data_IF_488386548606
#
_entry.id   IF_488386548606
#
_cell.length_a   1.000
_cell.length_b   1.000
_cell.length_c   1.000
_cell.angle_alpha   90.00
_cell.angle_beta   90.00
_cell.angle_gamma   90.00
#
_symmetry.space_group_name_H-M   'P 1'
#
loop_
_entity.id
_entity.type
_entity.pdbx_description
1 polymer ?
#
# COMPACT_ATOMS: atom_id res chain seq x y z
N UNK A 1 18.84 -69.99 32.98
CA UNK A 1 17.71 -70.03 32.09
C UNK A 1 16.68 -68.70 32.69
N UNK A 2 16.54 -67.37 32.09
CA UNK A 2 16.02 -66.24 32.78
C UNK A 2 15.73 -65.46 31.90
N UNK A 3 14.31 -65.37 31.65
CA UNK A 3 13.32 -64.51 30.92
C UNK A 3 12.71 -63.83 31.95
N UNK A 4 12.78 -62.34 31.94
CA UNK A 4 11.83 -61.72 32.64
C UNK A 4 11.84 -60.26 32.08
N UNK A 5 10.80 -60.34 30.62
CA UNK A 5 10.62 -59.42 29.47
C UNK A 5 9.24 -58.11 30.49
N UNK A 6 9.62 -56.96 30.88
CA UNK A 6 8.91 -56.20 31.68
C UNK A 6 7.26 -55.66 30.29
N UNK A 7 6.63 -55.98 30.70
CA UNK A 7 5.07 -55.77 30.37
C UNK A 7 5.04 -54.21 30.85
N UNK A 8 5.39 -53.17 29.92
CA UNK A 8 5.16 -51.42 30.52
C UNK A 8 3.54 -51.27 29.64
N UNK A 9 2.55 -51.57 30.64
CA UNK A 9 1.13 -51.63 30.40
C UNK A 9 0.92 -50.54 29.15
N UNK A 10 0.07 -50.11 28.26
CA UNK A 10 -0.31 -49.75 27.48
C UNK A 10 -0.96 -48.85 27.71
N UNK A 11 -1.59 -48.54 28.86
CA UNK A 11 -2.35 -47.46 29.55
C UNK A 11 -1.45 -46.14 29.48
N UNK A 12 -0.34 -46.29 30.26
CA UNK A 12 0.75 -45.26 30.17
C UNK A 12 0.68 -44.38 28.47
N UNK A 13 0.62 -44.56 27.79
CA UNK A 13 0.79 -43.68 26.51
C UNK A 13 -0.11 -42.80 26.02
N UNK A 14 -1.85 -43.85 26.24
CA UNK A 14 -2.75 -42.92 25.94
C UNK A 14 -2.53 -41.32 26.95
N UNK A 15 -2.39 -41.60 28.36
CA UNK A 15 -2.90 -39.80 28.77
C UNK A 15 -1.43 -39.32 28.24
N UNK A 16 0.07 -39.91 27.73
CA UNK A 16 0.77 -38.63 27.27
C UNK A 16 0.34 -38.30 26.01
N UNK A 17 -0.09 -38.92 25.21
CA UNK A 17 -0.86 -38.77 23.98
C UNK A 17 -1.78 -37.12 23.81
N UNK A 18 -2.55 -38.15 24.61
CA UNK A 18 -3.42 -36.81 24.77
C UNK A 18 -3.18 -35.43 25.51
N UNK A 19 -2.22 -35.59 26.78
CA UNK A 19 -1.70 -34.30 27.05
C UNK A 19 -0.58 -33.75 25.59
N UNK A 20 0.05 -34.15 25.20
CA UNK A 20 0.61 -33.42 24.20
C UNK A 20 -0.84 -33.06 22.84
N UNK A 21 -1.63 -33.81 22.76
CA UNK A 21 -2.73 -33.26 22.16
C UNK A 21 -3.46 -32.15 22.54
N UNK A 22 -3.61 -31.83 23.47
CA UNK A 22 -4.49 -30.42 24.01
C UNK A 22 -3.38 -29.31 24.09
N UNK A 23 -1.84 -29.64 24.08
CA UNK A 23 -0.88 -28.82 24.01
C UNK A 23 -1.07 -28.24 22.89
N UNK A 24 -1.06 -29.03 21.61
CA UNK A 24 -1.02 -28.38 20.69
C UNK A 24 -2.19 -27.83 20.12
N UNK A 25 -3.52 -28.28 20.21
CA UNK A 25 -4.09 -27.08 20.17
C UNK A 25 -4.50 -26.12 21.12
N UNK A 26 -3.99 -25.54 21.93
CA UNK A 26 -4.29 -24.17 22.99
C UNK A 26 -3.10 -23.46 22.25
N UNK A 27 -1.75 -23.85 21.94
CA UNK A 27 -0.62 -23.25 20.92
C UNK A 27 -1.59 -22.75 19.47
N UNK A 28 -2.29 -23.41 18.62
CA UNK A 28 -2.83 -23.49 17.73
C UNK A 28 -3.82 -22.31 17.82
N UNK A 29 -4.95 -22.35 19.08
CA UNK A 29 -5.92 -21.98 19.32
C UNK A 29 -5.25 -19.88 19.86
N UNK A 30 -4.37 -20.13 20.94
CA UNK A 30 -3.38 -18.57 21.15
C UNK A 30 -2.84 -18.07 19.80
N UNK A 31 -2.25 -19.15 18.93
CA UNK A 31 -1.87 -18.10 17.98
C UNK A 31 -3.14 -17.34 16.77
N UNK A 32 -3.97 -18.02 16.82
CA UNK A 32 -5.09 -17.71 15.86
C UNK A 32 -5.99 -16.70 16.68
N UNK A 33 -5.64 -16.25 17.51
CA UNK A 33 -6.17 -14.88 18.47
C UNK A 33 -5.63 -14.19 18.11
N UNK A 34 -4.41 -14.35 18.64
CA UNK A 34 -3.32 -13.44 17.97
C UNK A 34 -3.03 -13.03 16.90
N UNK A 35 -3.70 -13.15 15.92
CA UNK A 35 -3.73 -12.94 14.51
C UNK A 35 -4.96 -11.77 14.44
N UNK A 36 -6.15 -12.43 15.57
CA UNK A 36 -7.44 -11.62 15.28
C UNK A 36 -7.24 -10.03 15.83
N UNK A 37 -6.26 -10.11 16.94
CA UNK A 37 -6.15 -8.91 17.61
C UNK A 37 -5.81 -8.29 16.90
N UNK A 38 -4.46 -8.41 16.26
CA UNK A 38 -3.79 -7.61 15.26
C UNK A 38 -4.91 -6.80 14.06
N UNK A 39 -5.73 -7.86 13.48
CA UNK A 39 -6.25 -7.45 12.68
C UNK A 39 -7.62 -6.47 13.05
N UNK A 40 -8.16 -6.41 14.15
CA UNK A 40 -8.47 -5.35 14.99
C UNK A 40 -7.94 -4.61 15.31
N UNK A 41 -7.15 -4.65 15.82
CA UNK A 41 -6.09 -3.34 15.38
C UNK A 41 -6.06 -2.06 14.30
N UNK A 42 -5.64 -2.34 13.54
CA UNK A 42 -5.54 -2.18 11.88
C UNK A 42 -6.55 -1.59 11.61
N UNK A 43 -7.98 -2.67 11.73
CA UNK A 43 -9.40 -2.03 11.58
C UNK A 43 -9.75 -0.34 12.45
N UNK A 44 -9.62 -0.65 13.89
CA UNK A 44 -9.76 0.69 14.59
C UNK A 44 -8.61 1.65 13.98
N UNK A 45 -7.33 1.30 13.98
CA UNK A 45 -6.85 2.58 13.29
C UNK A 45 -6.96 3.18 11.73
N UNK A 46 -8.02 2.30 10.93
CA UNK A 46 -8.42 2.63 9.64
C UNK A 46 -9.82 3.27 9.78
N UNK A 47 -10.76 3.25 10.99
CA UNK A 47 -11.64 3.80 10.97
C UNK A 47 -11.24 5.42 11.79
N UNK A 48 -10.52 5.55 12.58
CA UNK A 48 -9.75 6.66 13.07
C UNK A 48 -9.18 7.56 12.20
N UNK A 49 -8.68 7.14 10.91
CA UNK A 49 -8.37 7.53 9.66
C UNK A 49 -9.05 8.35 8.83
N UNK A 50 -10.26 7.21 9.05
CA UNK A 50 -11.37 8.24 8.13
C UNK A 50 -12.44 8.91 8.83
N UNK A 51 -12.80 9.19 9.69
CA UNK A 51 -13.00 9.95 10.97
C UNK A 51 -12.71 10.84 11.00
N UNK A 52 -10.70 10.65 11.60
CA UNK A 52 -10.06 12.07 10.97
C UNK A 52 -10.06 12.83 9.87
N UNK A 53 -9.66 12.07 8.65
CA UNK A 53 -9.93 13.09 7.10
C UNK A 53 -11.46 13.79 7.13
N UNK A 54 -12.69 13.04 7.95
CA UNK A 54 -13.55 13.85 7.49
C UNK A 54 -13.57 15.07 8.81
N UNK A 55 -13.45 15.21 9.49
CA UNK A 55 -12.78 16.18 10.37
C UNK A 55 -12.11 17.31 10.12
N UNK A 56 -10.88 17.13 9.69
CA UNK A 56 -9.93 17.46 8.89
C UNK A 56 -10.91 18.58 7.72
N UNK A 57 -11.61 17.35 6.75
CA UNK A 57 -12.21 18.27 6.00
C UNK A 57 -12.99 19.47 5.94
N UNK A 58 -14.10 18.67 7.15
CA UNK A 58 -15.06 19.91 7.58
C UNK A 58 -14.09 21.20 8.18
N UNK A 59 -13.29 20.97 9.15
CA UNK A 59 -12.37 22.09 9.74
C UNK A 59 -11.93 23.21 8.81
N UNK A 60 -11.29 22.29 7.89
CA UNK A 60 -11.04 23.39 6.42
C UNK A 60 -11.99 24.34 5.57
N UNK A 61 -13.19 23.66 5.38
CA UNK A 61 -14.43 24.47 4.74
C UNK A 61 -15.00 25.34 5.52
N UNK A 62 -14.99 25.38 6.89
CA UNK A 62 -15.24 26.09 7.96
C UNK A 62 -14.58 27.38 8.37
N UNK A 63 -13.05 27.26 8.14
CA UNK A 63 -12.05 28.30 7.77
C UNK A 63 -11.95 29.03 6.71
N UNK A 64 -11.89 28.13 5.98
CA UNK A 64 -12.18 28.98 4.70
C UNK A 64 -13.52 30.00 4.37
N UNK A 65 -14.63 29.39 4.97
CA UNK A 65 -16.06 30.11 5.07
C UNK A 65 -15.51 31.91 6.01
N UNK A 66 -14.83 31.23 7.11
CA UNK A 66 -14.86 32.75 7.72
C UNK A 66 -13.88 33.20 7.44
N UNK A 67 -12.68 32.58 6.58
CA UNK A 67 -11.69 33.81 6.46
C UNK A 67 -12.59 34.69 4.82
N UNK A 68 -13.67 33.67 4.06
CA UNK A 68 -14.13 35.22 2.99
C UNK A 68 -15.13 35.93 3.70
N UNK A 69 -15.74 35.50 5.10
CA UNK A 69 -16.99 36.40 5.65
C UNK A 69 -16.44 37.33 6.72
N UNK A 70 -15.00 37.05 7.03
CA UNK A 70 -13.81 38.65 7.37
C UNK A 70 -13.32 39.66 6.49
N UNK A 71 -13.21 38.69 5.52
CA UNK A 71 -12.82 39.28 4.05
C UNK A 71 -13.96 40.34 3.73
N UNK A 72 -15.35 39.84 3.50
CA UNK A 72 -16.42 40.74 3.02
C UNK A 72 -16.63 41.93 3.95
N UNK A 73 -16.60 41.91 5.75
CA UNK A 73 -16.90 42.56 6.68
C UNK A 73 -15.63 43.37 6.61
N UNK A 74 -14.69 43.43 6.46
CA UNK A 74 -13.58 44.60 5.97
C UNK A 74 -14.03 45.12 5.18
N UNK A 75 -13.98 44.65 3.87
CA UNK A 75 -15.22 45.29 2.65
C UNK A 75 -16.34 46.32 2.79
N UNK A 76 -16.27 45.68 3.84
CA UNK A 76 -18.04 46.53 3.64
C UNK A 76 -17.97 47.87 5.11
N UNK A 77 -16.21 47.63 5.85
CA UNK A 77 -16.22 48.28 7.23
C UNK A 77 -15.42 49.58 6.86
N UNK A 78 -14.58 49.20 5.89
CA UNK A 78 -13.45 50.04 5.21
C UNK A 78 -14.23 51.16 4.54
N UNK A 79 -15.29 51.30 3.95
CA UNK A 79 -15.74 52.50 3.48
C UNK A 79 -16.68 53.57 4.58
N UNK A 80 -16.05 54.50 3.52
CA UNK A 80 -16.04 55.31 4.70
C UNK A 80 -17.64 56.33 5.02
N UNK A 81 -17.64 56.24 6.29
CA UNK A 81 -19.16 56.67 7.16
C UNK A 81 -19.15 58.24 6.57
N UNK A 82 -20.53 58.09 5.89
CA UNK A 82 -20.99 59.73 5.39
C UNK A 82 -20.97 60.80 6.92
N UNK A 83 -20.06 61.37 6.58
CA UNK A 83 -19.78 62.41 8.01
C UNK A 83 -21.41 63.19 8.11
N UNK A 84 -22.21 63.06 9.14
CA UNK A 84 -23.52 64.08 9.19
C UNK A 84 -23.32 65.32 9.41
N UNK A 85 -22.76 66.24 8.74
CA UNK A 85 -22.54 67.77 9.89
C UNK A 85 -24.31 68.15 8.98
N UNK A 86 -24.78 68.67 9.89
CA UNK A 86 -26.30 68.76 9.84
C UNK A 86 -26.27 70.60 8.89
N UNK A 87 -27.14 70.29 7.61
CA UNK A 87 -27.68 71.12 7.02
C UNK A 87 -28.77 71.37 6.16
N UNK A 88 -30.21 71.48 6.43
CA UNK A 88 -31.50 71.15 5.99
C UNK A 88 -31.61 70.86 4.46
N UNK A 89 -30.70 71.79 3.76
CA UNK A 89 -30.71 71.31 2.83
C UNK A 89 -29.50 69.93 1.78
N UNK A 90 -28.67 69.21 2.71
CA UNK A 90 -28.24 68.00 2.66
C UNK A 90 -29.14 66.72 2.36
N UNK A 91 -30.43 66.78 2.94
CA UNK A 91 -30.98 65.43 2.71
C UNK A 91 -31.53 65.11 1.50
N UNK A 92 -31.21 66.02 0.84
CA UNK A 92 -31.66 65.58 -0.97
C UNK A 92 -30.63 64.74 -1.41
N UNK A 93 -29.36 65.09 -1.18
CA UNK A 93 -28.61 64.75 -1.99
C UNK A 93 -27.52 63.49 -0.90
N UNK A 94 -28.55 63.46 0.29
CA UNK A 94 -27.63 62.69 1.18
C UNK A 94 -28.64 60.97 0.69
N UNK A 95 -29.94 61.46 0.35
CA UNK A 95 -30.19 60.52 0.08
C UNK A 95 -30.77 59.92 -1.14
N UNK A 96 -30.30 60.66 -2.02
CA UNK A 96 -29.22 60.57 -3.45
C UNK A 96 -28.73 59.43 -3.66
N UNK A 97 -27.39 59.68 -2.58
CA UNK A 97 -25.92 58.99 -2.75
C UNK A 97 -26.33 57.76 -1.72
N UNK A 98 -27.27 57.81 -1.04
CA UNK A 98 -27.51 56.83 -0.03
C UNK A 98 -28.22 55.51 -0.87
N UNK A 99 -29.54 55.95 -1.79
CA UNK A 99 -29.76 55.22 -2.80
C UNK A 99 -29.16 54.36 -4.07
N UNK A 100 -28.54 55.68 -4.54
CA UNK A 100 -27.30 55.02 -5.83
C UNK A 100 -26.10 54.19 -4.90
N UNK A 101 -25.84 54.25 -3.84
CA UNK A 101 -25.07 52.98 -3.14
C UNK A 101 -26.24 51.99 -2.73
N UNK A 102 -27.25 51.97 -2.56
CA UNK A 102 -27.97 50.85 -2.25
C UNK A 102 -28.64 49.95 -3.76
N UNK A 103 -28.26 50.78 -5.09
CA UNK A 103 -28.59 50.16 -6.19
C UNK A 103 -27.39 49.73 -6.73
N UNK A 104 -26.28 50.22 -6.61
CA UNK A 104 -25.13 49.49 -6.83
C UNK A 104 -24.68 47.93 -6.19
N UNK A 105 -25.02 48.18 -4.74
CA UNK A 105 -24.79 47.05 -4.08
C UNK A 105 -25.62 46.19 -4.12
N UNK A 106 -27.51 46.24 -4.74
CA UNK A 106 -28.17 45.30 -5.20
C UNK A 106 -27.39 44.80 -6.13
N UNK A 107 -27.21 44.93 -7.20
CA UNK A 107 -26.43 44.95 -8.74
C UNK A 107 -25.23 43.81 -8.31
N UNK A 108 -24.48 44.50 -7.10
CA UNK A 108 -22.96 43.34 -7.20
C UNK A 108 -23.66 41.98 -6.63
N UNK A 109 -24.90 42.44 -5.37
CA UNK A 109 -25.49 40.70 -5.05
C UNK A 109 -26.15 40.12 -6.65
N UNK A 110 -26.99 40.66 -7.05
CA UNK A 110 -27.56 39.74 -8.13
C UNK A 110 -26.54 39.14 -9.17
N UNK A 111 -25.19 39.80 -9.40
CA UNK A 111 -24.18 39.32 -10.64
C UNK A 111 -23.37 38.24 -9.81
N UNK A 112 -23.47 38.33 -8.00
CA UNK A 112 -22.44 37.30 -7.20
C UNK A 112 -23.58 35.73 -7.10
N UNK A 113 -24.46 36.17 -7.06
CA UNK A 113 -25.63 35.31 -7.20
C UNK A 113 -25.49 34.46 -8.25
N UNK A 114 -25.86 34.53 -9.62
CA UNK A 114 -25.43 34.38 -10.79
C UNK A 114 -24.21 33.80 -11.11
N UNK A 115 -23.30 34.25 -10.74
CA UNK A 115 -22.00 33.51 -10.11
C UNK A 115 -22.00 32.15 -9.35
N UNK A 116 -22.52 32.19 -8.66
CA UNK A 116 -22.43 31.24 -7.83
C UNK A 116 -23.49 30.36 -8.46
N UNK A 117 -24.54 30.02 -9.07
CA UNK A 117 -25.88 29.33 -9.46
C UNK A 117 -25.02 29.01 -11.00
N UNK A 118 -23.48 29.56 -11.51
CA UNK A 118 -23.42 29.12 -12.90
C UNK A 118 -22.33 28.39 -12.31
N UNK A 119 -21.09 28.59 -11.04
CA UNK A 119 -20.45 27.10 -11.05
C UNK A 119 -21.98 25.84 -10.67
N UNK A 120 -22.54 26.19 -9.46
CA UNK A 120 -23.25 25.28 -9.46
C UNK A 120 -24.02 24.10 -10.26
N UNK A 121 -24.08 24.36 -11.43
CA UNK A 121 -24.36 23.89 -12.47
C UNK A 121 -22.99 23.14 -13.53
N UNK A 122 -22.32 24.04 -13.46
CA UNK A 122 -20.89 22.91 -13.59
C UNK A 122 -20.83 22.32 -12.96
N UNK A 123 -20.38 22.09 -11.84
CA UNK A 123 -20.52 20.61 -10.47
C UNK A 123 -21.69 19.81 -10.64
N UNK A 124 -22.37 20.17 -11.20
CA UNK A 124 -23.52 19.23 -11.32
C UNK A 124 -23.52 18.46 -12.62
N UNK A 125 -23.14 19.11 -14.01
CA UNK A 125 -22.80 18.76 -15.42
C UNK A 125 -21.40 17.56 -14.90
N UNK A 126 -20.85 18.29 -13.67
CA UNK A 126 -19.32 17.43 -13.83
C UNK A 126 -19.77 16.27 -12.97
N UNK A 127 -20.87 16.43 -12.18
CA UNK A 127 -21.35 15.03 -11.20
C UNK A 127 -22.40 14.22 -12.20
N UNK A 128 -22.83 14.82 -12.86
CA UNK A 128 -23.78 13.86 -14.23
C UNK A 128 -22.72 13.04 -15.05
N UNK A 129 -21.44 13.65 -15.33
CA UNK A 129 -20.10 12.59 -15.93
C UNK A 129 -20.25 11.60 -15.11
N UNK A 130 -19.46 11.72 -13.69
CA UNK A 130 -18.93 10.74 -12.93
C UNK A 130 -19.55 9.31 -12.48
N UNK A 131 -20.74 8.46 -13.31
CA UNK A 131 -21.33 7.40 -13.06
C UNK A 131 -20.67 6.76 -14.50
N UNK A 132 -20.10 7.32 -15.07
CA UNK A 132 -19.61 6.27 -16.13
C UNK A 132 -18.48 6.39 -16.15
N UNK A 133 -17.95 7.38 -15.65
CA UNK A 133 -16.07 7.10 -15.24
C UNK A 133 -15.53 6.21 -13.84
N UNK A 134 -16.89 6.01 -12.95
CA UNK A 134 -16.72 5.26 -12.45
C UNK A 134 -17.59 3.66 -12.49
N UNK A 135 -18.35 3.34 -13.24
CA UNK A 135 -18.82 1.93 -13.76
C UNK A 135 -16.98 1.61 -14.66
N UNK A 136 -16.51 2.69 -14.64
CA UNK A 136 -15.21 2.10 -15.36
C UNK A 136 -13.71 1.97 -14.88
N UNK A 137 -13.95 2.49 -13.61
CA UNK A 137 -13.18 2.56 -12.75
C UNK A 137 -13.26 1.21 -11.88
N UNK A 138 -14.96 1.29 -11.10
CA UNK A 138 -15.24 -0.11 -10.46
C UNK A 138 -14.40 -1.03 -11.01
N UNK A 139 -15.12 -1.28 -12.32
CA UNK A 139 -14.62 -3.04 -13.29
C UNK A 139 -13.32 -2.94 -13.20
N UNK A 140 -12.41 -1.63 -12.68
CA UNK A 140 -10.59 -1.91 -12.76
C UNK A 140 -10.56 -2.16 -11.01
N UNK A 141 -11.81 -2.20 -10.01
CA UNK A 141 -11.27 -2.00 -8.88
C UNK A 141 -11.63 -3.22 -7.78
N UNK A 142 -12.08 -4.02 -8.43
CA UNK A 142 -12.27 -5.73 -8.15
C UNK A 142 -11.09 -6.18 -8.65
N UNK A 143 -10.39 -6.60 -7.66
CA UNK A 143 -9.29 -7.70 -7.60
C UNK A 143 -8.07 -6.77 -8.11
N UNK A 144 -7.18 -5.76 -7.99
CA UNK A 144 -6.39 -5.72 -7.78
C UNK A 144 -5.91 -6.69 -6.24
N UNK A 145 -5.56 -7.67 -6.09
CA UNK A 145 -4.53 -8.34 -5.24
C UNK A 145 -3.20 -8.04 -5.01
N UNK A 146 -3.26 -8.00 -3.63
CA UNK A 146 -2.03 -6.98 -2.93
C UNK A 146 -1.00 -7.33 -4.48
N UNK A 147 -0.20 -6.33 -4.89
CA UNK A 147 0.68 -6.16 -5.85
C UNK A 147 1.68 -6.96 -5.78
N UNK A 148 1.96 -7.96 -4.54
CA UNK A 148 2.92 -8.54 -3.91
C UNK A 148 2.27 -10.16 -3.26
N UNK A 149 1.30 -10.53 -3.96
CA UNK A 149 0.66 -11.71 -3.63
C UNK A 149 1.80 -13.32 -3.78
N UNK A 150 2.09 -13.84 -3.20
CA UNK A 150 3.61 -15.22 -3.93
C UNK A 150 3.13 -15.78 -5.36
N UNK A 151 1.58 -15.93 -5.86
CA UNK A 151 1.20 -16.51 -6.61
C UNK A 151 1.74 -15.87 -7.64
N UNK A 152 1.53 -14.57 -7.74
CA UNK A 152 2.03 -13.22 -9.16
C UNK A 152 3.63 -13.53 -9.40
N UNK A 153 4.29 -13.60 -8.29
CA UNK A 153 5.70 -13.52 -8.32
C UNK A 153 5.97 -14.78 -8.75
N UNK A 154 5.55 -15.90 -8.20
CA UNK A 154 5.85 -16.98 -8.63
C UNK A 154 5.63 -17.42 -10.45
N UNK A 155 4.52 -16.48 -10.89
CA UNK A 155 4.04 -17.22 -12.33
C UNK A 155 5.02 -15.87 -12.77
N UNK A 156 5.43 -14.76 -12.31
CA UNK A 156 6.31 -13.91 -13.39
C UNK A 156 7.91 -14.24 -13.11
N UNK A 157 8.08 -15.07 -11.87
CA UNK A 157 9.49 -15.73 -11.60
C UNK A 157 9.40 -17.33 -12.77
N UNK A 158 8.32 -18.05 -13.24
CA UNK A 158 8.40 -18.91 -14.39
C UNK A 158 8.20 -18.24 -15.52
N UNK A 159 8.02 -17.42 -15.74
CA UNK A 159 7.43 -16.64 -16.84
C UNK A 159 8.96 -16.71 -17.75
N UNK A 160 9.54 -15.98 -16.90
CA UNK A 160 10.62 -15.16 -17.39
C UNK A 160 12.13 -16.43 -17.43
N UNK A 161 12.05 -17.61 -16.37
CA UNK A 161 12.62 -18.28 -16.67
C UNK A 161 12.20 -19.04 -17.53
N UNK A 162 11.14 -19.67 -18.24
CA UNK A 162 10.63 -20.24 -19.46
C UNK A 162 11.09 -19.31 -20.75
N UNK A 163 11.59 -18.13 -20.48
CA UNK A 163 11.99 -17.75 -21.74
C UNK A 163 13.75 -17.45 -21.73
N UNK A 164 13.94 -17.07 -20.54
CA UNK A 164 15.38 -16.89 -20.22
C UNK A 164 15.86 -18.25 -19.46
N UNK A 165 16.23 -19.27 -20.23
CA UNK A 165 16.89 -20.49 -19.96
C UNK A 165 18.28 -20.48 -19.01
N UNK A 166 19.06 -19.12 -18.85
CA UNK A 166 20.26 -18.76 -18.10
C UNK A 166 20.10 -17.76 -17.09
N UNK A 167 20.44 -17.92 -15.72
CA UNK A 167 20.31 -17.05 -14.64
C UNK A 167 21.84 -16.84 -13.93
N UNK A 168 22.53 -15.33 -14.31
CA UNK A 168 23.74 -15.04 -13.58
C UNK A 168 23.26 -14.66 -12.32
N UNK A 169 24.36 -15.34 -11.36
CA UNK A 169 24.23 -14.98 -10.30
C UNK A 169 24.55 -12.75 -9.76
N UNK A 170 23.77 -12.36 -8.84
CA UNK A 170 23.95 -11.03 -8.79
C UNK A 170 24.72 -10.13 -8.76
N UNK A 171 26.60 -10.88 -8.44
CA UNK A 171 27.62 -10.50 -8.95
C UNK A 171 28.36 -10.90 -10.25
N UNK A 172 27.04 -11.78 -11.01
CA UNK A 172 27.70 -12.04 -12.34
C UNK A 172 28.94 -12.78 -12.38
N UNK A 173 29.25 -13.31 -11.67
CA UNK A 173 30.56 -14.04 -11.53
C UNK A 173 30.00 -15.58 -12.26
N UNK A 174 28.96 -16.14 -11.95
CA UNK A 174 28.46 -17.65 -12.22
C UNK A 174 27.32 -17.12 -13.04
N UNK A 175 26.86 -18.18 -13.69
CA UNK A 175 25.75 -18.60 -14.62
C UNK A 175 24.73 -19.81 -14.11
N UNK A 176 23.71 -20.15 -14.08
CA UNK A 176 23.25 -21.28 -13.70
C UNK A 176 22.31 -21.60 -15.13
N UNK A 177 22.06 -22.44 -15.18
CA UNK A 177 21.16 -23.09 -16.53
C UNK A 177 19.50 -24.05 -16.14
N UNK A 178 18.61 -23.10 -15.97
CA UNK A 178 17.68 -24.02 -15.92
C UNK A 178 16.90 -24.56 -17.18
N UNK A 179 16.94 -26.37 -16.30
CA UNK A 179 16.73 -27.08 -17.02
C UNK A 179 15.14 -27.67 -17.31
N UNK A 180 14.40 -27.69 -16.06
CA UNK A 180 13.26 -28.09 -16.17
C UNK A 180 12.33 -26.73 -14.90
N UNK A 181 11.23 -26.81 -15.55
CA UNK A 181 10.07 -25.74 -15.37
C UNK A 181 9.15 -26.65 -14.69
N UNK A 182 8.17 -26.95 -13.70
CA UNK A 182 6.90 -27.54 -13.05
C UNK A 182 6.08 -26.73 -12.57
N UNK A 183 5.19 -26.75 -12.23
CA UNK A 183 4.11 -25.80 -11.04
C UNK A 183 4.77 -25.56 -9.68
N UNK A 184 5.61 -26.71 -9.11
CA UNK A 184 5.86 -26.78 -8.43
C UNK A 184 7.64 -26.19 -7.78
N UNK A 185 8.10 -25.84 -8.61
CA UNK A 185 9.35 -26.06 -8.35
C UNK A 185 9.97 -25.97 -9.83
N UNK A 186 11.03 -26.00 -9.83
CA UNK A 186 12.72 -25.92 -11.34
C UNK A 186 13.63 -26.73 -11.11
N UNK A 187 14.48 -27.62 -11.74
CA UNK A 187 15.48 -28.03 -11.48
C UNK A 187 16.71 -26.86 -12.59
N UNK A 188 17.53 -26.36 -11.86
CA UNK A 188 19.14 -25.84 -11.96
C UNK A 188 19.77 -26.59 -12.26
N UNK A 189 20.91 -25.90 -13.18
CA UNK A 189 22.28 -26.73 -13.48
C UNK A 189 23.14 -25.61 -12.89
N UNK A 190 23.99 -25.71 -11.92
CA UNK A 190 24.79 -24.78 -11.15
C UNK A 190 26.53 -25.35 -11.25
N UNK A 191 27.24 -24.98 -12.17
CA UNK A 191 28.16 -25.83 -12.39
C UNK A 191 28.56 -27.25 -13.12
N UNK A 192 28.90 -28.25 -12.08
CA UNK A 192 28.72 -29.82 -12.94
C UNK A 192 27.05 -30.35 -12.27
N UNK A 193 26.61 -29.92 -10.81
CA UNK A 193 26.02 -29.92 -10.26
C UNK A 193 24.49 -29.88 -10.77
N UNK A 194 23.44 -30.29 -10.44
CA UNK A 194 21.90 -30.19 -10.06
C UNK A 194 21.17 -29.88 -9.01
N UNK A 195 20.35 -28.77 -9.20
CA UNK A 195 20.08 -28.22 -8.20
C UNK A 195 18.52 -27.87 -8.00
N UNK A 196 17.35 -28.78 -7.40
CA UNK A 196 15.83 -29.00 -7.36
C UNK A 196 15.25 -27.63 -6.44
N UNK A 197 14.81 -26.58 -6.65
CA UNK A 197 14.51 -25.33 -6.53
C UNK A 197 12.83 -25.69 -6.17
N UNK A 198 12.47 -25.46 -4.84
CA UNK A 198 10.51 -26.22 -4.90
C UNK A 198 10.09 -24.58 -4.84
N UNK A 199 8.91 -24.40 -4.80
CA UNK A 199 7.95 -23.45 -4.66
C UNK A 199 8.24 -22.84 -3.48
N UNK A 200 8.14 -23.64 -2.65
CA UNK A 200 8.00 -23.48 -0.87
C UNK A 200 9.50 -23.07 -0.94
N UNK A 201 10.61 -23.66 -1.29
CA UNK A 201 12.19 -22.74 -1.10
C UNK A 201 11.72 -21.49 -1.61
N UNK A 202 11.01 -20.58 -2.43
CA UNK A 202 11.03 -19.47 -2.90
C UNK A 202 10.39 -18.51 -2.16
N UNK A 203 8.85 -19.41 -1.93
CA UNK A 203 8.26 -18.75 -1.20
C UNK A 203 9.14 -18.47 0.28
N UNK A 204 9.65 -19.23 1.26
CA UNK A 204 10.11 -18.80 2.43
C UNK A 204 11.38 -17.48 1.87
N UNK A 205 11.84 -17.37 1.17
CA UNK A 205 12.74 -15.97 0.54
C UNK A 205 11.98 -15.02 0.78
N UNK A 206 10.65 -15.38 -0.11
CA UNK A 206 9.97 -13.93 -0.29
C UNK A 206 9.01 -13.44 1.01
N UNK A 207 8.61 -14.83 1.73
CA UNK A 207 8.26 -14.35 3.19
C UNK A 207 8.93 -13.87 3.80
N UNK A 208 10.46 -14.28 4.56
CA UNK A 208 11.39 -12.96 4.82
C UNK A 208 11.45 -11.58 4.67
N UNK A 209 11.54 -11.35 3.16
CA UNK A 209 11.93 -10.38 2.43
C UNK A 209 10.69 -9.43 2.82
N UNK A 210 9.64 -10.24 3.11
CA UNK A 210 8.54 -8.93 3.24
C UNK A 210 8.49 -8.63 4.98
N UNK A 211 8.92 -8.95 6.00
CA UNK A 211 9.30 -8.69 6.94
C UNK A 211 9.75 -7.55 7.12
N UNK A 212 11.20 -7.57 6.16
CA UNK A 212 12.24 -6.53 6.56
C UNK A 212 12.70 -5.43 5.19
N UNK A 213 11.35 -5.71 4.13
CA UNK A 213 11.62 -5.07 2.88
C UNK A 213 12.81 -5.27 2.09
N UNK A 214 13.73 -6.31 2.67
CA UNK A 214 15.12 -6.57 2.11
C UNK A 214 15.36 -7.61 2.35
N UNK A 215 16.77 -8.23 2.02
CA UNK A 215 16.57 -9.65 2.18
C UNK A 215 18.31 -9.69 2.24
N UNK A 216 19.09 -9.23 3.61
CA UNK A 216 21.16 -9.67 3.10
C UNK A 216 21.36 -11.22 3.22
N UNK A 217 22.14 -11.33 2.32
CA UNK A 217 22.30 -12.95 2.12
C UNK A 217 23.73 -12.95 2.96
N UNK A 218 24.17 -12.32 3.09
CA UNK A 218 25.89 -12.38 3.68
C UNK A 218 25.69 -12.22 5.38
N UNK A 219 24.44 -11.84 5.61
CA UNK A 219 24.08 -11.92 7.71
C UNK A 219 22.86 -12.74 7.99
N UNK A 220 22.21 -13.40 7.05
CA UNK A 220 21.02 -14.02 7.77
C UNK A 220 21.36 -15.32 7.13
N UNK A 221 21.15 -15.96 8.84
CA UNK A 221 21.24 -17.50 8.73
C UNK A 221 20.63 -18.41 8.05
N UNK A 222 20.84 -18.86 6.49
CA UNK A 222 19.82 -19.51 6.42
C UNK A 222 20.71 -21.14 6.47
N UNK A 223 20.43 -22.42 6.75
CA UNK A 223 21.07 -23.44 6.98
C UNK A 223 21.51 -23.76 5.76
N UNK A 224 22.71 -24.94 5.95
CA UNK A 224 23.68 -25.03 4.68
C UNK A 224 23.28 -25.34 3.35
N UNK A 225 21.62 -26.15 3.89
CA UNK A 225 21.10 -26.32 2.36
C UNK A 225 20.32 -25.49 1.71
N UNK A 226 19.78 -24.21 2.53
CA UNK A 226 19.46 -23.26 1.96
C UNK A 226 20.53 -22.12 1.39
N UNK A 227 21.82 -22.07 1.80
CA UNK A 227 22.81 -21.29 1.37
C UNK A 227 23.18 -21.26 0.00
N UNK A 228 23.01 -22.95 -0.60
CA UNK A 228 23.08 -23.06 -1.89
C UNK A 228 22.41 -22.80 -3.04
N UNK A 229 20.96 -23.04 -2.61
CA UNK A 229 19.44 -22.75 -3.20
C UNK A 229 19.60 -21.32 -3.43
N UNK A 230 19.96 -20.36 -2.25
CA UNK A 230 19.82 -18.71 -1.78
C UNK A 230 20.00 -18.03 -3.07
N UNK A 231 21.54 -18.18 -3.23
CA UNK A 231 22.25 -17.41 -4.21
C UNK A 231 21.40 -17.50 -5.42
N UNK A 232 20.74 -18.22 -6.32
CA UNK A 232 19.91 -18.78 -7.00
C UNK A 232 18.62 -17.99 -7.17
N UNK A 233 18.39 -18.54 -5.68
CA UNK A 233 16.38 -17.60 -5.04
C UNK A 233 16.86 -16.45 -5.88
N UNK A 234 17.58 -15.86 -5.08
CA UNK A 234 17.93 -13.80 -5.09
C UNK A 234 18.45 -13.65 -6.48
N UNK A 235 18.80 -14.32 -7.41
CA UNK A 235 19.11 -13.94 -8.49
C UNK A 235 17.82 -14.29 -9.65
N UNK A 236 16.79 -15.33 -8.92
CA UNK A 236 15.54 -15.09 -9.75
C UNK A 236 14.88 -13.82 -9.55
N UNK A 237 14.84 -13.83 -7.93
CA UNK A 237 13.87 -12.62 -7.13
C UNK A 237 14.14 -11.44 -7.78
N UNK A 238 15.64 -10.80 -7.91
CA UNK A 238 16.25 -10.05 -9.10
C UNK A 238 15.97 -9.61 -10.23
N UNK A 239 14.96 -10.52 -10.98
CA UNK A 239 13.94 -10.43 -12.27
C UNK A 239 12.92 -9.51 -12.22
N UNK A 240 12.68 -9.57 -11.19
CA UNK A 240 10.76 -9.44 -10.66
C UNK A 240 10.70 -7.27 -10.48
N UNK A 241 9.67 -7.12 -11.38
CA UNK A 241 10.03 -5.39 -11.68
C UNK A 241 9.81 -4.44 -10.58
N UNK A 242 9.50 -5.26 -9.21
CA UNK A 242 9.98 -3.78 -8.51
C UNK A 242 11.04 -4.58 -7.34
N UNK A 243 11.99 -5.19 -7.80
CA UNK A 243 12.97 -6.15 -7.07
C UNK A 243 14.28 -5.15 -7.12
N UNK A 244 14.71 -4.31 -6.52
CA UNK A 244 16.42 -4.32 -6.89
C UNK A 244 17.28 -5.14 -5.66
N UNK A 245 18.57 -4.61 -6.48
CA UNK A 245 19.86 -5.35 -5.85
C UNK A 245 20.89 -4.52 -5.71
N UNK A 246 21.50 -5.07 -4.32
CA UNK A 246 22.90 -4.44 -4.12
C UNK A 246 23.58 -5.87 -4.43
N UNK A 247 25.16 -5.51 -4.70
CA UNK A 247 26.21 -6.34 -4.94
C UNK A 247 27.14 -6.72 -4.23
N UNK A 248 27.39 -5.47 -3.42
CA UNK A 248 27.86 -5.44 -2.05
C UNK A 248 27.26 -4.17 -1.06
N UNK A 249 26.69 -4.66 -0.08
CA UNK A 249 26.32 -5.53 0.14
C UNK A 249 25.30 -6.63 -0.26
N UNK A 250 25.39 -7.94 -0.73
CA UNK A 250 24.09 -8.99 -1.29
C UNK A 250 22.95 -8.92 -0.72
N UNK A 251 22.24 -7.87 -1.30
CA UNK A 251 20.81 -7.49 -0.73
C UNK A 251 20.12 -7.44 -2.14
N UNK A 252 18.68 -8.08 -1.88
CA UNK A 252 17.69 -7.65 -2.71
C UNK A 252 16.75 -6.52 -1.95
N UNK A 253 15.91 -6.20 -2.70
CA UNK A 253 14.76 -5.00 -1.44
C UNK A 253 13.68 -4.98 -2.74
N UNK A 254 12.87 -4.91 -1.80
CA UNK A 254 11.19 -4.42 -2.55
C UNK A 254 11.25 -2.88 -2.57
N UNK A 255 11.01 -2.22 -3.70
CA UNK A 255 10.41 -1.09 -4.13
C UNK A 255 9.54 -0.50 -3.48
N UNK A 256 9.26 0.24 -3.15
CA UNK A 256 7.92 0.97 -2.73
C UNK A 256 7.59 2.04 -4.19
N UNK A 257 7.89 2.02 -5.08
CA UNK A 257 7.82 3.07 -6.01
C UNK A 257 8.35 2.10 -7.87
N UNK A 258 8.86 3.45 -8.53
CA UNK A 258 8.92 3.17 -10.06
C UNK A 258 9.33 1.25 -10.27
N UNK A 259 9.00 1.25 -11.03
CA UNK A 259 8.92 -0.55 -11.16
C UNK A 259 10.14 -0.81 -12.30
N UNK A 260 10.88 -1.51 -12.66
CA UNK A 260 11.28 -1.72 -13.73
C UNK A 260 10.82 -3.30 -14.77
N UNK A 261 10.96 -3.23 -15.92
CA UNK A 261 10.75 -4.44 -17.17
C UNK A 261 10.95 -5.58 -16.41
N UNK A 262 9.90 -6.49 -16.90
CA UNK A 262 10.07 -7.84 -16.31
C UNK A 262 11.07 -8.98 -16.87
N UNK A 263 11.79 -9.47 -16.09
CA UNK A 263 12.88 -10.09 -16.58
C UNK A 263 14.40 -9.43 -16.86
N UNK A 264 14.67 -8.02 -16.54
CA UNK A 264 15.47 -7.18 -16.29
C UNK A 264 16.41 -7.20 -14.88
N UNK A 265 17.50 -6.76 -14.71
CA UNK A 265 18.09 -6.80 -13.52
C UNK A 265 18.16 -4.78 -13.30
N UNK A 266 17.75 -4.57 -11.89
CA UNK A 266 17.89 -3.25 -11.62
C UNK A 266 19.10 -3.29 -10.64
N UNK A 267 20.51 -2.77 -10.77
CA UNK A 267 21.16 -2.80 -10.08
C UNK A 267 21.08 -1.01 -9.14
N UNK A 268 21.06 -1.22 -7.45
CA UNK A 268 20.82 -0.19 -7.21
C UNK A 268 22.84 0.35 -6.75
N UNK A 269 22.82 1.24 -7.38
CA UNK A 269 24.08 1.83 -7.01
C UNK A 269 25.10 3.18 -6.05
N UNK A 270 23.52 3.31 -5.49
CA UNK A 270 23.74 4.43 -4.13
C UNK A 270 23.77 3.49 -2.86
N UNK A 271 24.11 3.44 -1.99
CA UNK A 271 23.99 2.62 -0.55
C UNK A 271 23.56 4.27 0.32
#
# INVERSE_FOLDING_TARGET
MDGKESFISWHGWNKLFWAIFIIICIVIFVGFMADIFGIVEVLISLVLIILGVEKLGEELTDQKLKERQDRLESQITGMPKPKSDGHDLGSLKVQAITQEYHESRKEKITRLEDEIQQMLEEIQMLKGTAPVVTKTVQSRKTRAKPAHSFERVWSDITSVASKRRSIKTLAGKSTNRILKINKDGMIVRQGKGKVSIKKSDVKAFWDEMLKDGSLNFTNEIYNNTLKRKGGIIISLLAWIPFIEYSVNPRVIHIMKGNTHALGSHKKRTNW
#
